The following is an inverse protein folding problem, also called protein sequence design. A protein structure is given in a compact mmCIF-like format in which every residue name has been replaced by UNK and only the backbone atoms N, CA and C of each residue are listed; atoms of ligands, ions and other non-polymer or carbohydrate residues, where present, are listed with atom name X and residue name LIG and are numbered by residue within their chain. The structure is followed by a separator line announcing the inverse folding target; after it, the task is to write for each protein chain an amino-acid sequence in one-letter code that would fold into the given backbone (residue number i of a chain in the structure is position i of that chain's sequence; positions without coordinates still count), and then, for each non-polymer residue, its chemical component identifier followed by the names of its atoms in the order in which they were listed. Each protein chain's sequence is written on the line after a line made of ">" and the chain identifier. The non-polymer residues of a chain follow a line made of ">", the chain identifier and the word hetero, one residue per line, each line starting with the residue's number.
data_IF_136672946497
#
_entry.id   IF_136672946497
#
_cell.length_a   1.000
_cell.length_b   1.000
_cell.length_c   1.000
_cell.angle_alpha   90.00
_cell.angle_beta   90.00
_cell.angle_gamma   90.00
#
_symmetry.space_group_name_H-M   'P 1'
#
loop_
_entity.id
_entity.type
_entity.pdbx_description
1 polymer ?
#
# COMPACT_ATOMS: atom_id res chain seq x y z
N UNK A 1 66.40 -53.60 37.67
CA UNK A 1 65.30 -52.59 38.50
C UNK A 1 65.09 -51.54 37.71
N UNK A 2 64.23 -51.05 37.89
CA UNK A 2 63.68 -49.49 36.76
C UNK A 2 64.23 -48.61 37.28
N UNK A 3 64.76 -47.53 36.06
CA UNK A 3 65.99 -46.60 36.56
C UNK A 3 64.03 -45.42 36.55
N UNK A 4 64.20 -44.62 37.96
CA UNK A 4 63.39 -43.75 37.77
C UNK A 4 63.95 -42.26 36.84
N UNK A 5 63.25 -41.97 36.21
CA UNK A 5 63.77 -41.14 35.29
C UNK A 5 62.87 -39.77 35.03
N UNK A 6 63.37 -38.67 36.29
CA UNK A 6 62.64 -37.65 36.57
C UNK A 6 62.47 -36.75 35.50
N UNK A 7 62.97 -37.06 33.67
CA UNK A 7 62.94 -35.89 33.02
C UNK A 7 61.97 -36.29 31.92
N UNK A 8 61.40 -37.90 32.32
CA UNK A 8 60.29 -38.27 31.59
C UNK A 8 59.01 -38.09 31.90
N UNK A 9 58.99 -37.92 33.52
CA UNK A 9 57.85 -37.41 34.33
C UNK A 9 57.29 -35.79 34.00
N UNK A 10 58.49 -34.78 33.84
CA UNK A 10 58.48 -33.81 34.30
C UNK A 10 57.81 -33.14 32.37
N UNK A 11 58.48 -33.88 31.32
CA UNK A 11 58.07 -34.10 29.83
C UNK A 11 56.61 -34.65 29.95
N UNK A 12 56.02 -35.48 30.17
CA UNK A 12 54.76 -36.22 30.30
C UNK A 12 53.76 -35.03 30.83
N UNK A 13 53.64 -34.26 32.30
CA UNK A 13 52.69 -33.43 32.87
C UNK A 13 52.79 -32.35 32.12
N UNK A 14 53.92 -31.68 31.20
CA UNK A 14 53.39 -30.67 30.26
C UNK A 14 52.72 -31.06 28.87
N UNK A 15 53.28 -31.81 28.36
CA UNK A 15 52.32 -32.28 27.42
C UNK A 15 50.86 -32.74 27.88
N UNK A 16 50.50 -33.21 29.05
CA UNK A 16 48.82 -33.64 29.32
C UNK A 16 48.20 -31.99 29.49
N UNK A 17 49.08 -31.31 30.43
CA UNK A 17 48.89 -29.79 30.18
C UNK A 17 48.43 -29.26 28.29
N UNK A 18 49.04 -28.98 27.88
CA UNK A 18 48.82 -28.64 26.79
C UNK A 18 47.93 -29.73 25.36
N UNK A 19 47.91 -31.11 26.32
CA UNK A 19 47.09 -31.47 25.30
C UNK A 19 45.37 -31.21 25.83
N UNK A 20 45.45 -31.02 27.19
CA UNK A 20 43.93 -30.43 28.01
C UNK A 20 43.93 -29.19 27.28
N UNK A 21 44.61 -28.15 27.53
CA UNK A 21 44.12 -26.56 26.55
C UNK A 21 43.61 -26.90 25.41
N UNK A 22 44.38 -28.05 24.51
CA UNK A 22 44.02 -27.75 23.21
C UNK A 22 42.20 -28.54 23.24
N UNK A 23 42.03 -29.58 23.85
CA UNK A 23 40.70 -29.70 24.07
C UNK A 23 39.61 -29.14 24.54
N UNK A 24 40.19 -27.87 25.30
CA UNK A 24 39.39 -26.96 25.29
C UNK A 24 39.11 -25.86 24.53
N UNK A 25 39.42 -25.85 23.28
CA UNK A 25 39.85 -24.77 22.53
C UNK A 25 38.91 -25.70 21.73
N UNK A 26 38.89 -26.94 21.20
CA UNK A 26 38.50 -27.70 19.92
C UNK A 26 36.73 -27.23 20.47
N UNK A 27 36.29 -27.93 21.82
CA UNK A 27 35.27 -28.11 22.35
C UNK A 27 34.79 -26.74 22.68
N UNK A 28 35.20 -25.69 22.58
CA UNK A 28 34.53 -24.32 22.55
C UNK A 28 34.43 -23.76 21.19
N UNK A 29 35.42 -24.04 19.87
CA UNK A 29 35.32 -23.87 18.49
C UNK A 29 34.11 -25.25 18.09
N UNK A 30 34.00 -26.29 18.18
CA UNK A 30 33.48 -26.83 18.07
C UNK A 30 31.70 -26.68 17.63
N UNK A 31 31.43 -25.85 19.27
CA UNK A 31 29.86 -25.57 19.89
C UNK A 31 29.44 -23.83 19.29
N UNK A 32 30.70 -23.27 19.21
CA UNK A 32 30.39 -21.51 18.26
C UNK A 32 29.83 -21.56 17.44
N UNK A 33 28.73 -20.93 16.76
CA UNK A 33 28.23 -20.68 15.49
C UNK A 33 29.55 -20.36 14.96
N UNK A 34 29.31 -20.44 13.55
CA UNK A 34 30.14 -19.66 12.43
C UNK A 34 30.50 -18.31 12.63
N UNK A 35 29.02 -17.60 12.65
CA UNK A 35 28.77 -16.12 13.01
C UNK A 35 29.91 -15.71 14.10
N UNK A 36 30.44 -16.23 15.04
CA UNK A 36 30.70 -16.09 16.57
C UNK A 36 31.86 -16.70 16.42
N UNK A 37 32.78 -17.47 15.69
CA UNK A 37 33.94 -18.05 15.52
C UNK A 37 35.40 -16.83 15.48
N UNK A 38 35.21 -15.94 14.91
CA UNK A 38 36.35 -14.44 15.02
C UNK A 38 36.64 -14.28 16.20
N UNK A 39 35.33 -13.63 17.00
CA UNK A 39 35.24 -13.25 18.11
C UNK A 39 36.16 -13.56 18.96
N UNK A 40 36.37 -15.04 19.30
CA UNK A 40 37.95 -15.98 20.06
C UNK A 40 38.73 -15.93 19.65
N UNK A 41 39.05 -14.61 18.70
CA UNK A 41 40.81 -14.62 18.28
C UNK A 41 41.65 -14.25 19.55
N UNK A 42 41.52 -13.38 19.72
CA UNK A 42 42.31 -13.26 20.70
C UNK A 42 42.55 -14.17 22.28
N UNK A 43 41.18 -14.71 22.66
CA UNK A 43 41.18 -15.27 23.81
C UNK A 43 41.98 -16.95 23.43
N UNK A 44 42.28 -17.22 22.37
CA UNK A 44 42.51 -18.86 21.83
C UNK A 44 44.33 -18.41 21.36
N UNK A 45 44.03 -16.98 21.18
CA UNK A 45 45.99 -16.84 20.68
C UNK A 45 46.65 -16.71 22.28
N UNK A 46 45.88 -15.93 23.23
CA UNK A 46 46.50 -16.13 24.66
C UNK A 46 46.80 -17.28 24.68
N UNK A 47 45.81 -18.41 25.11
CA UNK A 47 46.39 -19.92 25.09
C UNK A 47 47.04 -20.43 24.49
N UNK A 48 47.24 -20.37 23.11
CA UNK A 48 48.28 -20.72 22.24
C UNK A 48 49.44 -19.92 22.82
N UNK A 49 50.04 -18.83 23.03
CA UNK A 49 51.46 -18.33 23.70
C UNK A 49 51.53 -18.94 25.08
N UNK A 50 50.86 -19.46 25.98
CA UNK A 50 51.09 -20.00 26.96
C UNK A 50 51.49 -21.18 26.45
N UNK A 51 51.19 -21.82 25.84
CA UNK A 51 51.49 -23.75 25.07
C UNK A 51 52.41 -24.25 24.51
N UNK A 52 52.79 -22.49 24.10
CA UNK A 52 54.20 -22.61 23.45
C UNK A 52 55.17 -22.04 24.02
N UNK A 53 54.99 -21.32 25.16
CA UNK A 53 56.43 -21.01 26.14
C UNK A 53 56.51 -22.66 27.06
N UNK A 54 55.88 -23.52 26.83
CA UNK A 54 56.37 -24.56 27.78
C UNK A 54 57.38 -25.27 26.87
N UNK A 55 57.68 -24.80 25.23
CA UNK A 55 58.88 -25.58 24.73
C UNK A 55 59.20 -27.18 24.61
N UNK A 56 57.35 -27.52 24.85
CA UNK A 56 57.58 -29.22 24.70
C UNK A 56 57.60 -30.10 23.15
N UNK A 57 56.51 -28.84 22.65
CA UNK A 57 56.19 -29.83 21.17
C UNK A 57 56.19 -28.60 20.36
N UNK A 58 56.07 -28.85 19.35
CA UNK A 58 56.29 -27.96 18.00
C UNK A 58 54.41 -27.57 17.70
N UNK A 59 54.30 -26.45 18.18
CA UNK A 59 52.93 -26.13 17.73
C UNK A 59 52.56 -25.45 16.47
N UNK A 60 53.82 -24.93 15.60
CA UNK A 60 53.79 -24.22 14.24
C UNK A 60 52.64 -24.87 13.40
N UNK A 61 52.03 -25.93 13.77
CA UNK A 61 51.34 -26.55 12.64
C UNK A 61 50.08 -25.90 12.88
N UNK A 62 49.51 -26.24 14.33
CA UNK A 62 48.41 -26.03 14.95
C UNK A 62 48.21 -24.99 15.02
N UNK A 63 49.27 -23.78 15.29
CA UNK A 63 49.05 -22.12 14.93
C UNK A 63 48.23 -22.12 13.68
N UNK A 64 49.26 -22.65 12.28
CA UNK A 64 48.84 -22.39 11.33
C UNK A 64 47.40 -22.14 10.86
N UNK A 65 47.12 -23.66 11.38
CA UNK A 65 45.46 -24.28 11.22
C UNK A 65 44.30 -23.23 11.88
N UNK A 66 44.63 -22.68 13.54
CA UNK A 66 44.11 -21.40 14.27
C UNK A 66 44.11 -20.15 13.36
N UNK A 67 45.31 -19.79 12.79
CA UNK A 67 45.08 -18.60 12.14
C UNK A 67 44.25 -18.48 10.28
N UNK A 68 44.66 -19.68 10.41
CA UNK A 68 43.71 -19.72 8.86
C UNK A 68 42.76 -20.03 9.43
N UNK A 69 41.97 -20.65 9.96
CA UNK A 69 40.49 -20.89 10.28
C UNK A 69 39.77 -19.26 11.19
N UNK A 70 40.59 -18.61 11.58
CA UNK A 70 39.96 -16.97 11.64
C UNK A 70 39.87 -15.97 10.51
N UNK A 71 41.59 -16.37 9.82
CA UNK A 71 41.18 -15.23 8.43
C UNK A 71 39.90 -15.91 8.25
N UNK A 72 39.73 -17.37 8.31
CA UNK A 72 38.13 -17.78 6.94
C UNK A 72 37.20 -16.77 7.78
N UNK A 73 36.73 -17.19 9.51
CA UNK A 73 36.14 -16.68 9.96
C UNK A 73 35.62 -14.59 9.54
N UNK A 74 36.91 -14.57 9.69
CA UNK A 74 36.53 -12.96 9.21
C UNK A 74 36.40 -12.45 7.95
N UNK A 75 36.95 -13.19 7.06
CA UNK A 75 36.36 -13.56 5.65
C UNK A 75 34.52 -13.47 5.53
N UNK A 76 34.31 -14.64 6.05
CA UNK A 76 32.69 -15.33 6.02
C UNK A 76 31.70 -13.92 6.63
N UNK A 77 32.07 -13.60 7.90
CA UNK A 77 31.72 -12.42 8.66
C UNK A 77 31.40 -10.81 7.86
N UNK A 78 32.66 -10.26 7.07
CA UNK A 78 32.33 -9.48 6.05
C UNK A 78 31.69 -9.73 4.89
N UNK A 79 31.91 -11.05 4.37
CA UNK A 79 30.85 -11.61 2.68
C UNK A 79 29.45 -11.67 3.55
N UNK A 80 29.20 -12.01 4.06
CA UNK A 80 28.36 -12.09 5.09
C UNK A 80 27.07 -10.76 5.17
N UNK A 81 28.14 -9.96 5.82
CA UNK A 81 27.14 -8.36 6.24
C UNK A 81 27.46 -7.68 4.93
N UNK A 82 27.99 -7.80 4.09
CA UNK A 82 28.41 -7.06 2.52
C UNK A 82 26.79 -7.43 2.03
N UNK A 83 26.49 -9.29 1.93
CA UNK A 83 25.51 -9.79 1.45
C UNK A 83 24.14 -9.08 1.72
N UNK A 84 24.12 -8.92 3.24
CA UNK A 84 22.95 -8.77 4.23
C UNK A 84 22.33 -7.18 3.48
N UNK A 85 23.26 -6.13 3.50
CA UNK A 85 23.29 -4.77 2.99
C UNK A 85 23.03 -4.80 1.72
N UNK A 86 23.22 -5.14 1.22
CA UNK A 86 23.71 -5.61 -0.67
C UNK A 86 21.46 -6.11 -0.82
N UNK A 87 20.94 -7.13 -0.21
CA UNK A 87 20.04 -7.35 0.00
C UNK A 87 18.77 -6.95 0.28
N UNK A 88 19.27 -5.86 1.84
CA UNK A 88 18.71 -4.70 1.79
C UNK A 88 18.60 -3.45 0.93
N UNK A 89 19.50 -3.28 0.21
CA UNK A 89 19.29 -2.32 -0.51
C UNK A 89 18.78 -2.44 -1.95
N UNK A 90 18.76 -3.55 -2.41
CA UNK A 90 17.84 -3.69 -3.44
C UNK A 90 16.27 -4.30 -2.93
N UNK A 91 15.69 -5.06 -1.65
CA UNK A 91 14.40 -4.90 -1.11
C UNK A 91 14.18 -3.13 -1.49
N UNK A 92 14.84 -2.31 -0.69
CA UNK A 92 14.76 -0.89 -0.42
C UNK A 92 14.20 0.04 -2.34
N UNK A 93 15.47 -0.77 -3.24
CA UNK A 93 15.06 -0.07 -4.78
C UNK A 93 14.06 -0.36 -5.35
N UNK A 94 13.07 -2.06 -4.88
CA UNK A 94 12.36 -2.21 -5.61
C UNK A 94 10.66 -1.69 -4.88
N UNK A 95 10.58 -1.58 -3.70
CA UNK A 95 9.64 -0.93 -2.84
C UNK A 95 9.78 0.93 -3.55
N UNK A 96 10.57 1.52 -3.78
CA UNK A 96 10.97 2.28 -4.39
C UNK A 96 10.60 2.48 -5.78
N UNK A 97 11.14 1.45 -6.65
CA UNK A 97 10.14 1.54 -7.82
C UNK A 97 8.87 1.28 -8.06
N UNK A 98 8.20 0.23 -7.09
CA UNK A 98 6.49 0.09 -6.93
C UNK A 98 5.74 1.29 -6.75
N UNK A 99 6.19 2.39 -5.20
CA UNK A 99 5.70 3.49 -4.89
C UNK A 99 5.43 4.31 -5.84
N UNK A 100 6.52 4.51 -6.79
CA UNK A 100 7.02 5.69 -8.02
C UNK A 100 5.92 4.82 -9.21
N UNK A 101 5.65 4.04 -10.04
CA UNK A 101 4.65 3.27 -10.46
C UNK A 101 3.24 3.35 -9.98
N UNK A 102 2.78 3.41 -8.54
CA UNK A 102 1.62 3.75 -8.50
C UNK A 102 1.41 5.13 -8.07
N UNK A 103 2.04 5.98 -8.12
CA UNK A 103 2.32 6.83 -8.25
C UNK A 103 1.70 7.97 -9.44
N UNK A 104 2.79 7.16 -10.72
CA UNK A 104 2.57 7.29 -12.45
C UNK A 104 0.92 7.11 -12.18
N UNK A 105 0.41 6.20 -11.96
CA UNK A 105 -1.01 5.42 -12.17
C UNK A 105 -2.09 6.31 -11.46
N UNK A 106 -1.80 6.38 -9.98
CA UNK A 106 -2.57 8.20 -9.42
C UNK A 106 -2.72 9.28 -10.19
N UNK A 107 -2.05 9.77 -10.95
CA UNK A 107 -1.57 11.02 -11.42
C UNK A 107 -2.44 10.69 -12.80
N UNK A 108 -2.97 9.71 -13.22
CA UNK A 108 -3.78 9.00 -14.22
C UNK A 108 -5.02 9.37 -14.16
N UNK A 109 -5.70 9.08 -13.07
CA UNK A 109 -6.99 8.07 -12.38
C UNK A 109 -7.18 9.66 -11.47
N UNK A 110 -6.39 10.22 -11.53
CA UNK A 110 -6.71 11.84 -11.17
C UNK A 110 -7.18 12.86 -12.20
N UNK A 111 -6.13 12.61 -13.70
CA UNK A 111 -6.77 13.65 -14.85
C UNK A 111 -7.77 12.95 -15.32
N UNK A 112 -8.44 11.90 -14.96
CA UNK A 112 -9.21 11.10 -15.22
C UNK A 112 -10.92 11.31 -14.90
N UNK A 113 -10.66 11.43 -13.09
CA UNK A 113 -11.75 12.09 -12.29
C UNK A 113 -11.76 13.77 -12.92
N UNK A 114 -10.83 14.18 -13.07
CA UNK A 114 -11.43 16.02 -13.30
C UNK A 114 -12.12 15.90 -14.45
N UNK A 115 -11.40 15.24 -15.52
CA UNK A 115 -12.31 15.16 -16.55
C UNK A 115 -13.30 15.09 -16.56
N UNK A 116 -14.30 13.86 -15.66
CA UNK A 116 -15.43 13.68 -15.52
C UNK A 116 -16.47 14.38 -14.57
N UNK A 117 -15.69 15.36 -13.68
CA UNK A 117 -16.36 15.98 -12.95
C UNK A 117 -16.56 17.61 -14.15
N UNK A 118 -15.74 17.44 -14.68
CA UNK A 118 -16.15 18.21 -15.98
C UNK A 118 -17.58 18.16 -16.64
N UNK A 119 -17.27 17.20 -17.04
CA UNK A 119 -18.46 16.42 -17.85
C UNK A 119 -20.13 16.37 -16.86
N UNK A 120 -19.84 16.33 -15.77
CA UNK A 120 -20.81 16.31 -15.33
C UNK A 120 -21.89 17.70 -14.30
N UNK A 121 -20.65 18.71 -14.32
CA UNK A 121 -20.97 20.06 -14.33
C UNK A 121 -21.61 20.36 -15.79
N UNK A 122 -21.12 20.04 -16.23
CA UNK A 122 -21.68 20.23 -17.97
C UNK A 122 -23.02 19.70 -17.95
N UNK A 123 -23.39 18.81 -17.63
CA UNK A 123 -24.34 17.79 -17.76
C UNK A 123 -25.49 18.14 -16.75
N UNK A 124 -25.43 18.75 -15.53
CA UNK A 124 -26.10 19.52 -14.38
C UNK A 124 -26.59 20.91 -15.11
N UNK A 125 -25.78 21.88 -15.81
CA UNK A 125 -26.41 22.64 -16.16
C UNK A 125 -27.46 22.69 -16.97
N UNK A 126 -27.33 21.87 -18.28
CA UNK A 126 -28.05 20.89 -19.27
C UNK A 126 -29.77 20.62 -18.38
N UNK A 127 -29.49 20.18 -17.35
CA UNK A 127 -30.81 19.98 -16.90
C UNK A 127 -31.26 21.33 -16.52
N UNK A 128 -30.48 22.03 -15.61
CA UNK A 128 -31.42 23.46 -15.54
C UNK A 128 -31.58 24.23 -15.89
N UNK A 129 -31.53 23.98 -17.68
CA UNK A 129 -31.66 24.86 -18.64
C UNK A 129 -32.95 24.33 -18.90
N UNK A 130 -33.23 22.90 -19.47
CA UNK A 130 -34.47 21.65 -19.77
C UNK A 130 -35.30 21.95 -18.51
N UNK A 131 -35.15 22.10 -17.47
CA UNK A 131 -35.70 22.35 -16.32
C UNK A 131 -36.39 23.83 -16.39
N UNK A 132 -35.82 24.88 -16.64
CA UNK A 132 -36.40 26.15 -16.50
C UNK A 132 -37.26 26.43 -17.78
N UNK A 133 -36.88 25.72 -18.92
CA UNK A 133 -37.53 25.71 -20.19
C UNK A 133 -38.96 24.97 -19.76
N UNK A 134 -38.96 23.71 -19.25
CA UNK A 134 -40.43 22.99 -18.67
C UNK A 134 -41.46 23.99 -18.60
N UNK A 135 -40.51 25.27 -16.95
CA UNK A 135 -41.41 25.59 -16.12
C UNK A 135 -42.14 26.87 -17.30
N UNK A 136 -41.43 27.60 -18.38
CA UNK A 136 -41.73 28.17 -18.89
C UNK A 136 -43.33 27.61 -20.35
N UNK A 137 -42.85 26.92 -20.82
CA UNK A 137 -43.96 26.24 -21.04
C UNK A 137 -45.32 25.81 -20.22
N UNK A 138 -44.46 25.08 -19.34
CA UNK A 138 -46.11 25.16 -18.16
C UNK A 138 -47.09 26.33 -17.68
N UNK A 139 -46.24 27.61 -17.90
CA UNK A 139 -46.68 28.63 -17.84
C UNK A 139 -47.80 29.66 -18.89
N UNK A 140 -47.13 29.25 -20.19
CA UNK A 140 -47.60 29.15 -21.54
C UNK A 140 -48.96 28.38 -21.58
N UNK A 141 -48.96 27.06 -20.66
CA UNK A 141 -50.38 26.51 -20.94
C UNK A 141 -51.35 26.43 -20.35
N UNK A 142 -50.58 27.14 -19.06
CA UNK A 142 -51.57 27.69 -18.50
C UNK A 142 -52.53 29.12 -18.74
N UNK A 143 -51.66 29.72 -19.22
CA UNK A 143 -52.40 30.78 -19.77
C UNK A 143 -53.48 30.58 -20.72
N UNK A 144 -53.16 29.72 -21.44
CA UNK A 144 -53.68 29.33 -23.17
C UNK A 144 -55.09 28.48 -22.09
N UNK A 145 -55.07 28.02 -21.05
CA UNK A 145 -56.48 27.01 -20.88
C UNK A 145 -57.10 28.24 -20.35
N UNK A 146 -56.77 28.98 -19.62
CA UNK A 146 -57.77 30.00 -18.91
C UNK A 146 -57.67 31.37 -19.74
N UNK A 147 -57.36 31.82 -20.86
CA UNK A 147 -58.06 32.25 -22.29
C UNK A 147 -59.38 31.57 -22.77
N UNK A 148 -58.80 30.09 -22.99
CA UNK A 148 -59.98 29.40 -23.44
C UNK A 148 -61.37 29.14 -22.80
N UNK A 149 -61.19 28.81 -21.07
CA UNK A 149 -62.37 29.19 -20.43
C UNK A 149 -62.95 30.30 -20.38
N UNK A 150 -62.45 31.33 -20.23
CA UNK A 150 -62.80 32.59 -20.88
C UNK A 150 -63.59 32.87 -21.90
N UNK A 151 -63.67 32.37 -23.04
CA UNK A 151 -64.04 32.31 -24.33
C UNK A 151 -65.23 31.46 -24.67
N UNK A 152 -64.90 30.23 -23.57
CA UNK A 152 -66.10 29.39 -23.53
C UNK A 152 -67.44 29.94 -22.62
N UNK A 153 -67.40 30.91 -21.53
CA UNK A 153 -68.11 31.40 -20.55
C UNK A 153 -68.87 32.37 -21.30
N UNK A 154 -68.24 32.83 -22.39
CA UNK A 154 -68.61 34.09 -22.83
C UNK A 154 -69.50 33.48 -24.21
N UNK A 155 -69.20 32.37 -24.62
CA UNK A 155 -70.29 31.24 -25.53
C UNK A 155 -71.19 31.18 -25.06
N UNK A 156 -70.84 31.05 -23.57
CA UNK A 156 -72.57 29.86 -22.99
C UNK A 156 -73.25 31.05 -22.30
N UNK A 157 -73.00 32.63 -22.58
CA UNK A 157 -73.74 33.54 -22.24
C UNK A 157 -74.72 34.29 -23.13
N UNK A 158 -73.67 34.32 -24.77
CA UNK A 158 -74.43 34.73 -25.85
C UNK A 158 -75.86 33.33 -26.49
N UNK A 159 -75.39 32.02 -26.07
CA UNK A 159 -75.92 31.23 -26.50
C UNK A 159 -77.36 31.48 -25.41
N UNK A 160 -77.22 31.47 -24.11
CA UNK A 160 -78.40 31.84 -23.51
C UNK A 160 -79.14 32.91 -23.58
N UNK A 161 -78.36 34.18 -24.00
CA UNK A 161 -79.28 35.16 -24.69
C UNK A 161 -80.00 35.16 -25.96
N UNK A 162 -79.35 34.30 -26.53
CA UNK A 162 -80.19 34.08 -28.26
C UNK A 162 -81.56 33.55 -27.68
N UNK A 163 -81.39 31.97 -26.50
CA UNK A 163 -82.48 31.31 -26.33
C UNK A 163 -83.51 32.50 -25.67
N UNK A 164 -83.26 32.85 -24.56
CA UNK A 164 -84.08 34.19 -24.36
C UNK A 164 -84.91 34.89 -25.56
N UNK A 165 -84.35 35.52 -26.56
CA UNK A 165 -84.46 36.32 -27.51
C UNK A 165 -85.33 35.63 -28.45
N UNK A 166 -85.32 34.14 -28.80
CA UNK A 166 -86.43 33.45 -29.33
C UNK A 166 -87.71 33.14 -28.37
N UNK A 167 -87.43 32.80 -27.45
CA UNK A 167 -88.63 33.04 -26.54
C UNK A 167 -89.64 33.99 -26.47
N UNK A 168 -88.57 35.13 -26.16
CA UNK A 168 -89.62 36.56 -26.47
C UNK A 168 -90.18 36.99 -28.18
N UNK A 169 -89.94 36.68 -28.85
CA UNK A 169 -90.12 36.39 -30.10
C UNK A 169 -91.51 35.27 -30.39
N UNK A 170 -91.17 34.26 -29.97
CA UNK A 170 -91.85 33.76 -30.00
C UNK A 170 -93.60 34.20 -29.47
N UNK A 171 -93.33 34.43 -28.37
CA UNK A 171 -94.51 35.26 -27.02
C UNK A 171 -95.39 36.10 -27.59
N UNK A 172 -94.56 37.31 -28.49
CA UNK A 172 -94.86 38.23 -29.27
C UNK A 172 -95.42 37.65 -30.06
N UNK A 173 -95.44 36.77 -31.16
CA UNK A 173 -95.89 36.01 -32.77
C UNK A 173 -96.91 35.83 -31.97
N UNK A 174 -97.30 35.04 -30.83
CA UNK A 174 -98.31 34.36 -30.00
C UNK A 174 -99.59 35.30 -29.49
N UNK A 175 -98.86 36.51 -28.68
CA UNK A 175 -100.20 37.40 -28.44
C UNK A 175 -100.44 38.34 -30.10
N UNK A 176 -99.74 38.52 -31.20
CA UNK A 176 -100.68 38.82 -32.04
C UNK A 176 -101.60 38.11 -32.78
N UNK A 177 -101.48 36.99 -32.43
CA UNK A 177 -102.68 36.10 -32.78
C UNK A 177 -103.63 35.86 -32.03
N UNK A 178 -103.52 36.56 -30.75
CA UNK A 178 -105.11 36.42 -30.28
C UNK A 178 -105.62 38.25 -30.03
N UNK A 179 -105.26 38.65 -30.70
CA UNK A 179 -106.13 40.00 -30.87
C UNK A 179 -106.35 40.12 -32.43
N UNK A 180 -106.77 39.04 -33.21
CA UNK A 180 -107.26 38.84 -34.41
C UNK A 180 -108.54 38.06 -34.17
#
# INVERSE_FOLDING_TARGET
>A
MSVFEGKGVVFNDKRKYILGLWEKICGKLSRTSLDNISSYKDDICEIFKEMSEMNVLDLSPLKSLVDSLFDHATSYDQEHSNFIDKAHEDKKMELISNAKERLELFKVEEGERKGLEAILEAAKKKVEEVEANILAIEDEISSYENMILLTLEDSICLEQKRECLEANRQDLTNYKLRLD
#
